data_IF_724486026754
#
_entry.id   IF_724486026754
#
_cell.length_a   1.000
_cell.length_b   1.000
_cell.length_c   1.000
_cell.angle_alpha   90.00
_cell.angle_beta   90.00
_cell.angle_gamma   90.00
#
_symmetry.space_group_name_H-M   'P 1'
#
loop_
_entity.id
_entity.type
_entity.pdbx_description
1 polymer ?
#
# COMPACT_ATOMS: atom_id res chain seq x y z
N UNK A 1 8.98 -6.96 0.41
CA UNK A 1 10.34 -6.42 1.33
C UNK A 1 10.76 -7.92 1.71
N UNK A 2 11.68 -8.27 1.69
CA UNK A 2 12.70 -9.10 2.29
C UNK A 2 13.52 -7.99 3.67
N UNK A 3 12.71 -8.30 4.80
CA UNK A 3 13.66 -7.42 5.81
C UNK A 3 14.91 -8.43 6.67
N UNK A 4 16.07 -7.94 6.22
CA UNK A 4 17.22 -8.98 7.12
C UNK A 4 16.97 -7.64 8.52
N UNK A 5 17.24 -8.47 9.78
CA UNK A 5 17.42 -7.76 10.60
C UNK A 5 18.74 -6.85 11.07
N UNK A 6 18.26 -5.35 11.15
CA UNK A 6 19.85 -4.49 11.52
C UNK A 6 19.84 -3.34 10.37
N UNK A 7 19.18 -3.44 9.51
CA UNK A 7 19.27 -2.29 8.08
C UNK A 7 17.75 -1.73 8.14
N UNK A 8 17.72 -0.18 8.67
CA UNK A 8 16.54 0.64 7.96
C UNK A 8 16.54 1.61 7.89
N UNK A 9 18.22 2.50 8.54
CA UNK A 9 18.04 3.91 7.80
C UNK A 9 18.92 3.98 6.76
N UNK A 10 19.30 3.10 6.00
CA UNK A 10 19.48 2.73 4.74
C UNK A 10 18.38 3.02 3.69
N UNK A 11 17.97 2.43 4.03
CA UNK A 11 16.19 1.90 3.64
C UNK A 11 15.51 2.95 3.48
N UNK A 12 15.60 3.87 4.63
CA UNK A 12 14.75 5.26 5.22
C UNK A 12 15.61 6.43 3.93
N UNK A 13 16.56 6.44 4.12
CA UNK A 13 17.48 7.44 3.32
C UNK A 13 17.37 7.13 2.02
N UNK A 14 17.37 5.77 1.35
CA UNK A 14 17.62 5.25 -0.08
C UNK A 14 15.86 5.97 -0.48
N UNK A 15 14.74 5.41 0.31
CA UNK A 15 13.11 5.84 0.25
C UNK A 15 12.98 7.41 -0.06
N UNK A 16 14.03 8.24 0.33
CA UNK A 16 14.17 9.51 -0.18
C UNK A 16 14.19 9.93 -1.29
N UNK A 17 15.60 9.58 -1.40
CA UNK A 17 16.61 9.96 -2.40
C UNK A 17 15.65 9.23 -4.02
N UNK A 18 14.98 8.30 -3.81
CA UNK A 18 14.06 7.17 -5.16
C UNK A 18 12.99 8.11 -5.38
N UNK A 19 12.15 8.75 -4.04
CA UNK A 19 10.84 8.98 -3.78
C UNK A 19 10.16 8.08 -4.17
N UNK A 20 10.23 6.97 -3.06
CA UNK A 20 10.04 5.91 -2.87
C UNK A 20 8.07 6.08 -2.30
N UNK A 21 6.91 5.43 -2.70
CA UNK A 21 5.87 5.69 -2.33
C UNK A 21 6.15 5.08 -0.66
N UNK A 22 5.63 6.36 -0.16
CA UNK A 22 5.80 6.33 1.75
C UNK A 22 4.70 5.02 1.56
N UNK A 23 4.57 4.43 2.77
CA UNK A 23 3.27 3.83 3.25
C UNK A 23 1.65 4.79 3.49
N UNK A 24 1.07 4.53 2.46
CA UNK A 24 -0.22 5.72 2.31
C UNK A 24 -0.85 5.89 3.28
N UNK A 25 -1.17 5.39 4.32
CA UNK A 25 -1.99 5.84 5.62
C UNK A 25 -1.31 6.78 6.52
N UNK A 26 0.07 5.96 6.57
CA UNK A 26 0.93 6.64 8.06
C UNK A 26 1.23 7.92 7.80
N UNK A 27 2.35 7.65 6.48
CA UNK A 27 3.31 8.67 6.30
C UNK A 27 2.24 10.04 5.75
N UNK A 28 1.36 9.61 4.58
CA UNK A 28 0.82 10.76 3.83
C UNK A 28 0.08 11.72 4.66
N UNK A 29 -0.46 11.15 5.55
CA UNK A 29 -1.42 12.03 6.11
C UNK A 29 -0.93 13.02 7.52
N UNK A 30 0.69 13.08 7.24
CA UNK A 30 0.92 13.83 8.39
C UNK A 30 1.15 13.20 10.14
N UNK A 31 1.55 11.53 10.05
CA UNK A 31 1.91 10.78 11.43
C UNK A 31 3.12 11.45 12.56
N UNK A 32 4.00 11.52 11.65
CA UNK A 32 5.92 12.44 12.11
C UNK A 32 5.35 14.01 12.13
N UNK A 33 4.00 14.63 11.73
CA UNK A 33 3.53 15.97 12.12
C UNK A 33 3.92 16.28 13.22
N UNK A 34 3.69 17.67 14.34
CA UNK A 34 4.08 17.67 15.33
C UNK A 34 2.37 17.70 15.54
N UNK A 35 1.89 18.46 14.81
CA UNK A 35 0.32 18.08 14.72
C UNK A 35 -0.01 16.98 14.30
N UNK A 36 -0.92 15.89 14.39
CA UNK A 36 -0.77 14.47 13.78
C UNK A 36 -2.20 14.24 13.84
N UNK A 37 -3.31 15.49 14.14
CA UNK A 37 -4.98 15.76 14.09
C UNK A 37 -5.38 15.41 12.96
N UNK A 38 -4.93 15.57 11.78
CA UNK A 38 -5.41 14.74 10.25
C UNK A 38 -4.94 13.24 10.55
N UNK A 39 -3.94 12.90 10.55
CA UNK A 39 -3.87 11.50 10.35
C UNK A 39 -4.52 11.14 11.22
N UNK A 40 -4.79 11.30 12.63
CA UNK A 40 -5.46 10.82 13.78
C UNK A 40 -7.23 10.59 13.07
N UNK A 41 -7.64 11.55 12.44
CA UNK A 41 -8.99 11.79 12.10
C UNK A 41 -9.43 10.63 10.83
N UNK A 42 -7.92 9.97 10.26
CA UNK A 42 -8.74 9.05 8.84
C UNK A 42 -8.16 7.70 9.43
N UNK A 43 -7.43 7.65 10.49
CA UNK A 43 -6.85 6.49 11.04
C UNK A 43 -7.20 5.64 11.66
N UNK A 44 -7.49 4.39 12.09
CA UNK A 44 -7.73 3.51 10.93
C UNK A 44 -8.22 3.83 9.45
N UNK A 45 -8.22 3.13 8.18
CA UNK A 45 -8.73 3.45 7.54
C UNK A 45 -10.17 2.44 7.54
N UNK A 46 -11.19 2.87 7.11
CA UNK A 46 -12.60 1.98 7.51
C UNK A 46 -12.76 0.89 6.18
N UNK A 47 -12.04 1.26 4.59
CA UNK A 47 -12.65 0.33 3.64
C UNK A 47 -10.83 0.40 3.05
N UNK A 48 -10.63 -0.62 2.05
CA UNK A 48 -9.62 -0.69 1.17
C UNK A 48 -9.79 -1.64 0.36
N UNK A 49 -9.48 -1.65 -1.14
CA UNK A 49 -9.95 -2.27 -2.04
C UNK A 49 -8.92 -2.68 -2.90
N UNK A 50 -7.71 -3.76 -3.15
CA UNK A 50 -7.02 -3.91 -4.11
C UNK A 50 -6.90 -5.44 -4.86
N UNK A 51 -5.86 -5.13 -5.46
CA UNK A 51 -6.17 -7.11 -6.33
C UNK A 51 -5.05 -7.73 -5.21
N UNK A 52 -5.11 -9.28 -5.47
CA UNK A 52 -5.07 -10.12 -4.80
C UNK A 52 -3.54 -10.44 -5.04
N UNK A 53 -2.63 -10.16 -6.11
CA UNK A 53 -1.82 -9.87 -5.85
C UNK A 53 -1.06 -8.86 -5.11
N UNK A 54 -1.13 -7.87 -4.14
CA UNK A 54 -1.35 -6.95 -3.22
C UNK A 54 -1.11 -7.56 -1.71
N UNK A 55 -1.97 -8.52 -1.87
CA UNK A 55 -1.81 -9.34 -0.44
C UNK A 55 -0.52 -9.56 -0.30
N UNK A 56 0.14 -10.31 -0.40
CA UNK A 56 1.56 -10.56 -0.65
C UNK A 56 2.72 -9.68 0.08
N UNK A 57 2.28 -8.31 -0.50
CA UNK A 57 3.69 -7.19 -0.61
C UNK A 57 3.11 -6.25 0.34
N UNK A 58 2.08 -5.48 -0.31
CA UNK A 58 1.22 -4.34 0.27
C UNK A 58 0.69 -4.19 1.41
N UNK A 59 -0.48 -5.40 1.32
CA UNK A 59 -0.99 -5.36 2.52
C UNK A 59 -0.70 -5.78 3.84
N UNK A 60 0.62 -6.67 3.66
CA UNK A 60 1.35 -7.47 4.50
C UNK A 60 2.43 -5.86 5.16
N UNK A 61 3.25 -5.04 4.46
CA UNK A 61 4.11 -3.99 4.93
C UNK A 61 2.78 -3.50 5.56
N UNK A 62 2.16 -2.98 4.99
CA UNK A 62 0.69 -2.12 6.36
C UNK A 62 0.51 -2.48 6.99
N UNK A 63 -0.11 -3.27 7.38
CA UNK A 63 0.27 -4.22 8.28
C UNK A 63 0.95 -4.43 9.59
N UNK A 64 2.24 -4.45 9.27
CA UNK A 64 3.04 -4.93 9.53
C UNK A 64 3.52 -3.89 10.17
N UNK A 65 3.85 -2.31 9.78
CA UNK A 65 4.24 -1.17 9.89
C UNK A 65 3.39 -0.13 10.87
N UNK A 66 1.94 -0.70 10.82
CA UNK A 66 1.18 -0.10 11.35
C UNK A 66 1.19 -0.40 12.64
N UNK A 67 1.07 -1.86 12.86
CA UNK A 67 0.81 -2.44 14.49
C UNK A 67 2.32 -2.25 14.79
N UNK A 68 3.69 -1.99 14.19
CA UNK A 68 4.70 -1.75 14.65
C UNK A 68 4.71 -0.47 15.56
N UNK A 69 4.27 0.33 14.69
CA UNK A 69 4.22 1.77 15.12
C UNK A 69 3.08 2.22 15.76
N UNK A 70 2.41 1.48 15.69
CA UNK A 70 0.32 2.33 16.63
C UNK A 70 -0.37 1.39 17.00
N UNK A 71 0.50 -0.43 17.29
CA UNK A 71 -0.17 -1.40 18.05
C UNK A 71 -1.26 -1.57 17.58
N UNK A 72 -2.25 -0.76 15.77
CA UNK A 72 -3.62 -1.28 15.09
C UNK A 72 -2.90 -1.45 13.92
N UNK A 73 -3.84 -2.39 13.79
CA UNK A 73 -4.35 -2.59 12.78
C UNK A 73 -4.54 -1.10 11.48
N UNK A 74 -4.04 -0.90 10.21
CA UNK A 74 -4.13 0.48 9.54
C UNK A 74 -5.50 0.65 8.63
N UNK A 75 -6.54 -0.70 8.52
CA UNK A 75 -7.42 -0.88 7.82
C UNK A 75 -8.38 -1.86 8.73
N UNK A 76 -9.82 -1.45 8.76
CA UNK A 76 -10.90 -2.08 8.99
C UNK A 76 -11.87 -3.33 8.76
N UNK A 77 -11.44 -2.84 7.22
CA UNK A 77 -12.37 -3.61 6.36
C UNK A 77 -11.21 -3.81 4.74
N UNK A 78 -11.09 -5.00 4.48
CA UNK A 78 -10.35 -5.59 3.23
C UNK A 78 -11.21 -6.13 2.43
N UNK A 79 -11.29 -5.34 0.95
CA UNK A 79 -11.86 -6.15 -0.36
C UNK A 79 -10.51 -6.58 -1.24
N UNK A 80 -10.65 -7.52 -1.77
CA UNK A 80 -9.71 -8.14 -2.81
C UNK A 80 -10.45 -8.38 -3.75
N UNK A 81 -10.30 -8.54 -5.51
CA UNK A 81 -10.52 -8.54 -6.44
C UNK A 81 -9.84 -9.49 -7.29
N UNK A 82 -10.19 -9.73 -7.94
CA UNK A 82 -9.19 -10.87 -9.21
C UNK A 82 -8.52 -9.93 -10.57
N UNK A 83 -8.23 -10.45 -11.44
CA UNK A 83 -7.40 -10.07 -12.36
C UNK A 83 -8.60 -9.87 -13.30
N UNK A 84 -8.84 -8.42 -13.83
CA UNK A 84 -9.45 -8.67 -14.87
C UNK A 84 -9.05 -9.29 -16.30
N UNK A 85 -10.16 -9.79 -17.09
CA UNK A 85 -9.75 -10.69 -18.27
C UNK A 85 -10.68 -10.25 -19.32
N UNK A 86 -9.85 -10.45 -20.78
CA UNK A 86 -10.36 -10.06 -22.07
C UNK A 86 -11.44 -10.82 -22.56
N UNK A 87 -12.07 -10.78 -23.95
CA UNK A 87 -13.46 -11.82 -24.02
C UNK A 87 -12.74 -13.46 -24.16
N UNK A 88 -11.30 -13.01 -24.72
CA UNK A 88 -10.41 -14.74 -24.95
C UNK A 88 -10.25 -15.25 -23.23
N UNK A 89 -10.14 -15.10 -22.56
CA UNK A 89 -10.20 -15.39 -21.18
C UNK A 89 -8.58 -15.08 -20.76
N UNK A 90 -8.09 -14.00 -21.43
CA UNK A 90 -6.46 -14.06 -20.76
C UNK A 90 -6.59 -12.54 -20.21
N UNK A 91 -5.45 -12.32 -19.22
CA UNK A 91 -5.67 -11.22 -18.31
C UNK A 91 -5.06 -10.41 -18.44
N UNK A 92 -5.75 -8.80 -18.52
CA UNK A 92 -5.91 -7.37 -19.27
C UNK A 92 -4.35 -7.08 -19.16
N UNK A 93 -3.75 -6.81 -20.04
CA UNK A 93 -2.28 -5.84 -19.62
C UNK A 93 -1.74 -4.96 -20.71
N UNK A 94 -1.31 -3.51 -20.57
CA UNK A 94 -1.20 -2.53 -20.88
C UNK A 94 -0.33 -2.79 -22.54
N UNK A 95 1.04 -3.47 -22.48
CA UNK A 95 1.80 -4.56 -23.51
C UNK A 95 1.08 -5.04 -23.99
N UNK A 96 -0.11 -6.04 -24.01
CA UNK A 96 -0.49 -6.65 -24.59
C UNK A 96 -1.13 -5.90 -25.98
N UNK A 97 -2.08 -4.77 -25.96
CA UNK A 97 -2.95 -4.27 -26.34
C UNK A 97 -4.14 -4.28 -25.97
N UNK A 98 -4.82 -5.20 -25.30
CA UNK A 98 -5.81 -5.68 -24.87
C UNK A 98 -6.49 -4.99 -23.41
N UNK A 99 -5.98 -4.20 -23.85
CA UNK A 99 -6.81 -3.05 -22.64
C UNK A 99 -8.06 -2.36 -23.12
N UNK A 100 -9.14 -2.34 -22.34
CA UNK A 100 -10.10 -1.33 -23.29
C UNK A 100 -10.02 0.09 -22.48
N UNK A 101 -9.87 0.86 -23.50
CA UNK A 101 -9.53 2.47 -23.12
C UNK A 101 -10.61 3.40 -23.52
N UNK A 102 -11.07 3.63 -22.13
CA UNK A 102 -12.55 4.84 -22.45
C UNK A 102 -12.08 5.70 -22.53
N UNK A 103 -12.72 6.94 -23.57
CA UNK A 103 -11.92 8.11 -24.23
C UNK A 103 -13.01 9.12 -23.66
#
# INVERSE_FOLDING_TARGET
MHIAPGCGEEDYNLSKVESLKALVPIFTLGYLDEDNSYWRKWFPAEFVTEIREQIRLWFYSLLFMSVTLTEEAPYRSALVYEKVHDERGRPMHKSWGNVIRFA
#
